data_IF_933048002982
#
_entry.id   IF_933048002982
#
_cell.length_a   1.000
_cell.length_b   1.000
_cell.length_c   1.000
_cell.angle_alpha   90.00
_cell.angle_beta   90.00
_cell.angle_gamma   90.00
#
_symmetry.space_group_name_H-M   'P 1'
#
loop_
_entity.id
_entity.type
_entity.pdbx_description
1 polymer ?
#
# COMPACT_ATOMS: atom_id res chain seq x y z
N UNK A 1 -17.92 1.53 24.44
CA UNK A 1 -17.39 0.09 24.87
C UNK A 1 -15.49 -0.04 24.41
N UNK A 2 -15.27 -0.48 24.58
CA UNK A 2 -13.71 -0.54 24.45
C UNK A 2 -13.75 -1.48 23.13
N UNK A 3 -12.64 -0.95 22.46
CA UNK A 3 -11.91 -2.31 21.29
C UNK A 3 -12.26 -3.90 22.25
N UNK A 4 -12.47 -4.46 21.56
CA UNK A 4 -12.13 -6.04 21.67
C UNK A 4 -10.70 -6.34 21.29
N UNK A 5 -10.14 -7.45 22.07
CA UNK A 5 -8.87 -7.91 21.76
C UNK A 5 -8.20 -7.96 20.29
N UNK A 6 -9.33 -8.56 19.26
CA UNK A 6 -8.96 -8.82 17.99
C UNK A 6 -8.64 -7.31 17.28
N UNK A 7 -9.54 -6.48 17.82
CA UNK A 7 -9.75 -4.69 17.39
C UNK A 7 -7.96 -4.33 17.45
N UNK A 8 -8.12 -4.59 18.58
CA UNK A 8 -6.61 -3.91 19.54
C UNK A 8 -5.27 -4.58 19.14
N UNK A 9 -5.43 -5.80 18.83
CA UNK A 9 -4.45 -6.39 17.89
C UNK A 9 -4.24 -5.92 16.50
N UNK A 10 -5.44 -5.66 15.63
CA UNK A 10 -5.09 -4.96 14.34
C UNK A 10 -4.35 -3.90 14.19
N UNK A 11 -4.90 -3.08 15.31
CA UNK A 11 -4.49 -1.81 15.85
C UNK A 11 -3.15 -1.42 15.77
N UNK A 12 -2.88 -2.39 17.11
CA UNK A 12 -1.19 -2.58 16.91
C UNK A 12 -0.18 -3.11 16.18
N UNK A 13 -0.61 -3.63 15.04
CA UNK A 13 -0.18 -4.43 14.05
C UNK A 13 0.71 -3.09 13.06
N UNK A 14 2.10 -3.12 12.91
CA UNK A 14 2.71 -2.17 11.80
C UNK A 14 1.95 -2.41 10.82
N UNK A 15 1.96 -1.11 10.18
CA UNK A 15 1.38 -0.61 8.87
C UNK A 15 2.21 -1.55 7.88
N UNK A 16 1.38 -1.97 6.57
CA UNK A 16 2.16 -2.76 5.80
C UNK A 16 2.97 -1.73 4.67
N UNK A 17 4.57 -2.30 4.29
CA UNK A 17 4.80 -0.89 3.78
C UNK A 17 4.51 -1.43 2.11
N UNK A 18 4.07 -2.32 1.52
CA UNK A 18 2.95 -2.55 0.13
C UNK A 18 2.11 -1.82 -0.12
N UNK A 19 1.53 -1.10 0.72
CA UNK A 19 0.28 -0.12 1.29
C UNK A 19 0.53 1.44 0.96
N UNK A 20 1.74 1.67 1.31
CA UNK A 20 2.08 2.63 1.58
C UNK A 20 2.24 3.15 -0.04
N UNK A 21 2.32 4.53 0.03
CA UNK A 21 1.91 5.10 -1.56
C UNK A 21 3.22 6.64 -1.19
N UNK A 22 3.71 6.64 -2.22
CA UNK A 22 4.93 7.86 -2.08
C UNK A 22 4.33 9.03 -3.10
N UNK A 23 4.95 10.18 -2.74
CA UNK A 23 4.79 11.39 -3.38
C UNK A 23 5.82 12.33 -3.21
N UNK A 24 5.91 13.34 -4.77
CA UNK A 24 7.34 14.48 -4.25
C UNK A 24 6.82 15.23 -3.11
N UNK A 25 7.55 15.75 -2.26
CA UNK A 25 7.65 16.94 -1.51
C UNK A 25 8.63 17.61 -1.14
N UNK A 26 8.22 18.97 -0.88
CA UNK A 26 9.51 19.80 -0.42
C UNK A 26 10.89 19.56 -0.54
N UNK A 27 11.71 20.38 -1.30
CA UNK A 27 12.96 20.16 -0.96
C UNK A 27 13.26 18.61 -1.42
N UNK A 28 13.27 18.03 -2.55
CA UNK A 28 13.36 16.63 -2.88
C UNK A 28 12.83 15.72 -2.62
N UNK A 29 12.25 15.68 -1.42
CA UNK A 29 11.85 14.96 0.16
C UNK A 29 10.73 13.77 -0.94
N UNK A 30 10.91 12.37 -1.02
CA UNK A 30 9.23 11.74 -1.22
C UNK A 30 8.77 11.67 0.86
N UNK A 31 7.52 12.23 0.02
CA UNK A 31 6.42 11.96 1.49
C UNK A 31 5.57 10.43 1.30
N UNK A 32 5.48 9.73 2.24
CA UNK A 32 4.90 8.67 2.42
C UNK A 32 3.67 8.83 2.93
N UNK A 33 2.54 7.73 1.95
CA UNK A 33 0.97 8.10 2.40
C UNK A 33 0.31 6.69 2.32
N UNK A 34 -1.07 6.76 2.84
CA UNK A 34 -2.16 5.97 2.60
C UNK A 34 -3.06 6.55 1.59
N UNK A 35 -2.86 5.92 0.50
CA UNK A 35 -4.35 6.46 -0.26
C UNK A 35 -5.98 6.35 0.41
N UNK A 36 -6.50 7.03 0.42
CA UNK A 36 -8.37 7.27 1.20
C UNK A 36 -9.04 5.92 0.81
N UNK A 37 -9.10 5.56 -0.42
CA UNK A 37 -9.69 3.94 -0.21
C UNK A 37 -9.45 2.91 0.30
N UNK A 38 -7.72 3.03 0.79
CA UNK A 38 -7.01 1.78 1.86
C UNK A 38 -7.62 2.01 2.95
N UNK A 39 -7.51 3.68 3.47
CA UNK A 39 -7.76 4.31 4.83
C UNK A 39 -8.92 3.45 4.96
N UNK A 40 -9.91 3.57 4.25
CA UNK A 40 -11.11 3.14 4.33
C UNK A 40 -11.52 2.04 4.59
N UNK A 41 -11.14 0.87 3.77
CA UNK A 41 -10.82 -0.59 3.55
C UNK A 41 -10.26 -0.85 4.54
N UNK A 42 -9.47 -0.19 5.66
CA UNK A 42 -8.68 -0.53 6.49
C UNK A 42 -10.15 -0.37 8.02
N UNK A 43 -10.31 0.83 7.74
CA UNK A 43 -11.78 0.56 8.67
C UNK A 43 -12.61 -0.26 8.75
N UNK A 44 -13.37 -0.41 7.64
CA UNK A 44 -13.88 -1.40 7.46
C UNK A 44 -13.56 -2.90 7.80
N UNK A 45 -12.78 -3.50 7.60
CA UNK A 45 -11.86 -4.59 7.80
C UNK A 45 -11.57 -4.73 9.54
N UNK A 46 -11.49 -3.64 9.99
CA UNK A 46 -10.85 -3.14 11.67
C UNK A 46 -12.35 -3.35 12.87
N UNK A 47 -12.99 -2.57 12.11
CA UNK A 47 -14.13 -2.06 13.02
C UNK A 47 -15.85 -2.57 12.40
N UNK A 48 -15.95 -3.51 11.08
CA UNK A 48 -16.68 -3.22 10.28
C UNK A 48 -17.33 -2.47 9.66
N UNK A 49 -18.40 -3.02 8.74
CA UNK A 49 -19.09 -2.22 7.49
C UNK A 49 -20.22 -1.21 8.63
N UNK A 50 -20.47 -1.29 9.48
CA UNK A 50 -21.45 -0.93 10.69
C UNK A 50 -20.96 -0.80 12.13
N UNK A 51 -19.61 -0.90 12.55
CA UNK A 51 -19.29 0.02 13.53
C UNK A 51 -18.42 0.91 13.41
N UNK A 52 -18.54 1.81 12.97
CA UNK A 52 -17.66 3.04 12.70
C UNK A 52 -19.36 3.76 11.84
N UNK A 53 -18.55 5.51 12.21
CA UNK A 53 -19.13 6.45 11.05
C UNK A 53 -18.50 7.75 10.86
N UNK A 54 -18.51 8.25 9.76
CA UNK A 54 -17.70 9.12 9.40
C UNK A 54 -18.93 10.18 9.04
N UNK A 55 -18.46 11.52 9.78
CA UNK A 55 -19.45 12.58 9.62
C UNK A 55 -18.70 13.90 9.32
N UNK A 56 -19.23 14.81 8.14
CA UNK A 56 -18.37 15.56 7.68
C UNK A 56 -18.79 17.12 8.97
N UNK A 57 -18.12 17.50 9.28
CA UNK A 57 -18.78 18.36 10.49
C UNK A 57 -19.16 20.05 9.96
N UNK A 58 -17.98 20.24 8.86
CA UNK A 58 -17.79 21.42 8.13
C UNK A 58 -17.20 21.50 7.05
N UNK A 59 -17.28 22.44 6.07
CA UNK A 59 -16.07 22.70 4.85
C UNK A 59 -16.72 23.89 4.91
N UNK A 60 -15.11 24.66 4.62
CA UNK A 60 -15.22 26.08 4.69
C UNK A 60 -13.92 26.38 3.11
N UNK A 61 -14.82 27.32 2.45
CA UNK A 61 -13.60 28.13 1.38
C UNK A 61 -13.02 29.10 2.46
N UNK A 62 -12.12 28.97 2.53
CA UNK A 62 -10.87 29.76 2.92
C UNK A 62 -10.12 30.75 1.87
N UNK A 63 -10.27 30.37 0.64
CA UNK A 63 -9.53 31.35 -0.59
C UNK A 63 -10.34 30.82 -1.94
N UNK A 64 -11.10 31.65 -2.31
CA UNK A 64 -11.78 31.79 -3.94
C UNK A 64 -10.91 32.03 -4.79
N UNK A 65 -9.43 32.34 -4.83
CA UNK A 65 -8.98 32.96 -5.70
C UNK A 65 -8.04 31.70 -5.54
N UNK A 66 -6.94 31.96 -6.69
CA UNK A 66 -6.25 30.28 -7.44
C UNK A 66 -4.91 30.40 -6.65
N UNK A 67 -4.80 29.63 -5.36
CA UNK A 67 -5.66 28.37 -5.45
C UNK A 67 -6.85 28.45 -4.72
N UNK A 68 -8.01 27.91 -5.26
CA UNK A 68 -9.05 27.92 -4.62
C UNK A 68 -8.64 26.80 -3.70
N UNK A 69 -9.18 27.29 -2.32
CA UNK A 69 -8.91 26.21 -0.83
C UNK A 69 -9.94 26.52 -0.25
N UNK A 70 -10.09 24.90 0.32
CA UNK A 70 -11.28 24.77 1.49
C UNK A 70 -10.54 24.06 2.58
N UNK A 71 -10.93 24.25 3.74
CA UNK A 71 -10.72 23.20 5.02
C UNK A 71 -12.32 22.50 4.96
N UNK A 72 -11.72 21.14 5.78
CA UNK A 72 -12.74 20.16 6.10
C UNK A 72 -12.37 19.67 7.49
N UNK A 73 -13.61 19.71 8.29
CA UNK A 73 -12.94 18.80 9.93
C UNK A 73 -13.95 17.78 9.83
N UNK A 74 -13.75 16.74 9.92
CA UNK A 74 -14.44 15.12 9.93
C UNK A 74 -14.42 14.47 11.19
N UNK A 75 -15.31 14.17 11.89
CA UNK A 75 -15.49 13.07 13.16
C UNK A 75 -15.63 11.76 12.56
N UNK A 76 -14.97 10.99 12.84
CA UNK A 76 -15.03 9.15 13.36
C UNK A 76 -15.31 8.95 14.67
N UNK A 77 -16.08 7.91 14.21
CA UNK A 77 -17.14 7.52 15.72
C UNK A 77 -17.29 6.03 15.37
N UNK A 78 -16.28 5.54 16.32
CA UNK A 78 -15.78 3.70 16.82
C UNK A 78 -16.46 3.68 18.11
N UNK A 79 -18.11 3.08 18.12
CA UNK A 79 -18.52 3.26 19.50
C UNK A 79 -18.85 4.25 20.04
N UNK A 80 -18.04 4.36 21.41
CA UNK A 80 -18.22 5.77 21.98
C UNK A 80 -16.83 6.12 21.76
N UNK A 81 -15.73 5.70 20.80
CA UNK A 81 -14.61 6.87 20.92
C UNK A 81 -15.16 7.72 19.75
N UNK A 82 -14.53 8.66 20.00
CA UNK A 82 -14.42 9.93 18.62
C UNK A 82 -12.99 10.53 18.54
N UNK A 83 -13.21 10.42 17.21
CA UNK A 83 -11.57 11.53 16.52
C UNK A 83 -11.93 12.13 15.47
N UNK A 84 -11.52 13.49 15.66
CA UNK A 84 -11.73 14.32 14.77
C UNK A 84 -10.40 15.03 13.92
N UNK A 85 -10.89 14.92 12.26
CA UNK A 85 -9.59 15.37 11.91
C UNK A 85 -9.84 16.76 10.99
N UNK A 86 -8.63 17.80 10.97
CA UNK A 86 -9.23 18.96 10.18
C UNK A 86 -8.26 18.40 8.61
N UNK A 87 -8.22 18.76 7.16
CA UNK A 87 -7.61 18.96 6.20
C UNK A 87 -7.74 20.22 5.38
N UNK A 88 -7.23 20.07 4.62
CA UNK A 88 -7.09 21.32 3.77
C UNK A 88 -7.17 20.54 2.17
N UNK A 89 -7.39 21.18 1.04
CA UNK A 89 -7.22 21.10 -0.43
C UNK A 89 -7.55 22.06 -0.73
N UNK A 90 -6.67 21.96 -2.07
CA UNK A 90 -6.60 23.09 -2.97
C UNK A 90 -6.78 22.64 -4.40
N UNK A 91 -7.65 23.54 -5.28
CA UNK A 91 -8.39 23.13 -6.69
C UNK A 91 -6.67 24.49 -7.74
N UNK A 92 -5.97 24.26 -7.96
CA UNK A 92 -5.58 24.68 -9.09
C UNK A 92 -5.61 24.90 -10.66
N UNK A 93 -6.28 23.68 -10.88
CA UNK A 93 -5.94 23.51 -12.89
C UNK A 93 -7.38 23.01 -12.88
N UNK A 94 -7.90 23.03 -14.20
CA UNK A 94 -9.33 22.98 -14.52
C UNK A 94 -10.24 24.67 -14.77
N UNK A 95 -11.12 23.95 -15.09
CA UNK A 95 -12.49 25.46 -14.76
C UNK A 95 -12.65 25.64 -13.55
N UNK A 96 -13.50 26.64 -13.32
CA UNK A 96 -14.01 27.20 -11.26
C UNK A 96 -14.52 25.98 -11.02
N UNK A 97 -15.59 25.56 -11.36
CA UNK A 97 -16.05 24.51 -10.78
C UNK A 97 -15.58 22.67 -10.01
N UNK A 98 -14.32 22.68 -11.42
CA UNK A 98 -13.92 21.72 -10.95
C UNK A 98 -12.71 22.21 -10.27
N UNK A 99 -12.00 23.30 -9.77
CA UNK A 99 -11.28 23.82 -8.93
C UNK A 99 -11.81 23.60 -7.19
N UNK A 100 -13.31 24.20 -7.68
CA UNK A 100 -14.00 23.71 -6.19
C UNK A 100 -14.15 22.36 -6.12
N UNK A 101 -14.76 21.48 -6.75
CA UNK A 101 -15.19 20.34 -6.60
C UNK A 101 -13.67 19.36 -6.42
N UNK A 102 -12.38 19.67 -6.88
CA UNK A 102 -11.50 19.09 -6.45
C UNK A 102 -10.66 19.62 -4.74
N UNK A 103 -10.48 20.54 -5.00
CA UNK A 103 -10.91 21.42 -3.40
C UNK A 103 -11.62 20.64 -1.95
N UNK A 104 -12.82 20.79 -1.99
CA UNK A 104 -13.60 20.17 -1.33
C UNK A 104 -13.17 18.92 -1.00
N UNK A 105 -13.22 17.45 -2.40
CA UNK A 105 -12.83 16.04 -2.16
C UNK A 105 -11.41 15.85 -1.87
N UNK A 106 -10.09 16.56 -1.75
CA UNK A 106 -8.86 16.55 -1.00
C UNK A 106 -8.84 17.10 0.18
N UNK A 107 -9.89 18.20 0.53
CA UNK A 107 -10.08 18.85 2.17
C UNK A 107 -10.86 17.31 2.94
N UNK A 108 -12.08 17.13 2.53
CA UNK A 108 -12.54 15.88 3.10
C UNK A 108 -12.00 14.71 3.70
N UNK A 109 -11.07 14.30 2.08
CA UNK A 109 -9.98 12.74 2.21
C UNK A 109 -8.73 13.27 2.78
N UNK A 110 -8.38 14.52 3.45
CA UNK A 110 -7.49 14.38 3.88
C UNK A 110 -7.81 14.93 5.70
N UNK A 111 -9.08 15.25 5.69
CA UNK A 111 -9.61 15.31 7.22
C UNK A 111 -9.87 14.10 7.72
N UNK A 112 -10.40 13.45 7.22
CA UNK A 112 -10.60 11.82 7.16
C UNK A 112 -9.37 10.66 7.69
N UNK A 113 -8.56 10.96 6.74
CA UNK A 113 -7.19 10.14 7.15
C UNK A 113 -6.64 10.68 8.11
N UNK A 114 -6.73 11.94 8.66
CA UNK A 114 -6.31 12.48 9.97
C UNK A 114 -6.97 11.87 11.39
N UNK A 115 -8.19 11.92 10.92
CA UNK A 115 -9.31 11.31 11.65
C UNK A 115 -8.71 10.17 12.24
N UNK A 116 -8.76 8.98 11.20
CA UNK A 116 -8.49 7.78 11.43
C UNK A 116 -6.79 7.37 11.87
N UNK A 117 -6.02 8.30 11.68
CA UNK A 117 -5.07 8.16 11.80
C UNK A 117 -4.26 7.66 13.27
N UNK A 118 -5.56 8.73 14.24
CA UNK A 118 -5.39 8.87 15.67
C UNK A 118 -6.06 7.66 16.15
N UNK A 119 -6.24 6.35 15.18
CA UNK A 119 -6.85 5.20 15.47
C UNK A 119 -5.27 4.19 15.77
N UNK A 120 -4.19 4.51 15.25
CA UNK A 120 -3.12 3.58 14.98
C UNK A 120 -2.68 3.99 13.54
N UNK A 121 -1.39 2.74 13.83
CA UNK A 121 -0.19 2.38 12.58
C UNK A 121 -0.76 2.23 11.48
N UNK A 122 -2.45 1.34 11.53
CA UNK A 122 -2.82 0.54 10.36
C UNK A 122 -3.42 1.92 9.53
N UNK A 123 -3.67 2.87 10.38
CA UNK A 123 -3.76 4.29 9.57
C UNK A 123 -2.89 5.37 8.93
N UNK A 124 -1.96 4.76 9.40
CA UNK A 124 -0.34 5.49 8.70
C UNK A 124 -0.06 6.48 10.22
N UNK A 125 -0.28 6.42 11.49
CA UNK A 125 0.25 7.30 11.99
C UNK A 125 1.78 7.28 12.45
N UNK A 126 2.74 5.74 11.97
CA UNK A 126 3.41 5.63 12.06
C UNK A 126 4.41 6.41 11.05
N UNK A 127 4.24 7.13 9.59
CA UNK A 127 4.69 7.85 8.65
C UNK A 127 4.94 8.62 8.67
N UNK A 128 4.47 9.62 10.13
CA UNK A 128 5.09 10.65 10.70
C UNK A 128 6.17 10.94 11.48
N UNK A 129 6.38 9.32 11.81
CA UNK A 129 7.91 9.06 12.38
C UNK A 129 9.34 9.77 11.72
N UNK A 130 9.51 10.42 11.89
CA UNK A 130 10.81 11.31 11.74
C UNK A 130 11.94 10.33 11.34
N UNK A 131 12.20 9.21 12.55
CA UNK A 131 13.16 8.43 12.40
C UNK A 131 12.77 6.73 11.34
N UNK A 132 11.65 7.14 10.65
CA UNK A 132 11.11 6.13 9.88
C UNK A 132 11.13 4.58 10.09
N UNK A 133 11.07 4.38 11.85
CA UNK A 133 11.14 3.23 12.46
C UNK A 133 9.67 1.99 11.61
N UNK A 134 9.00 2.66 11.07
CA UNK A 134 8.46 1.32 10.23
C UNK A 134 9.05 1.02 9.22
N UNK A 135 10.30 1.57 8.86
CA UNK A 135 10.99 0.62 7.47
C UNK A 135 11.68 -0.12 7.86
N UNK A 136 12.28 -0.14 9.58
CA UNK A 136 13.05 -0.71 10.33
C UNK A 136 12.26 -2.45 10.16
N UNK A 137 13.36 -3.19 9.87
CA UNK A 137 12.64 -4.76 10.29
C UNK A 137 11.88 -5.12 11.66
N UNK A 138 10.99 -5.96 11.70
CA UNK A 138 10.69 -5.93 13.03
C UNK A 138 11.70 -7.30 14.38
N UNK A 139 12.51 -6.58 14.90
CA UNK A 139 13.04 -7.39 15.58
C UNK A 139 12.74 -8.50 16.47
N UNK A 140 11.28 -7.83 17.04
CA UNK A 140 10.51 -8.39 17.76
C UNK A 140 9.64 -9.50 17.71
N UNK A 141 9.59 -10.42 16.26
CA UNK A 141 8.89 -11.19 16.17
C UNK A 141 10.07 -12.00 15.63
N UNK A 142 9.88 -13.38 16.10
CA UNK A 142 11.02 -14.39 15.15
C UNK A 142 10.06 -14.15 13.48
N UNK A 143 10.99 -14.48 13.02
CA UNK A 143 11.25 -14.72 11.53
C UNK A 143 9.63 -15.63 11.00
N UNK A 144 8.43 -14.78 11.21
CA UNK A 144 7.24 -16.12 10.59
C UNK A 144 7.77 -15.49 8.96
N UNK A 145 8.11 -16.16 8.28
CA UNK A 145 8.49 -16.61 6.90
C UNK A 145 7.12 -16.04 6.50
N UNK A 146 6.59 -14.58 5.61
CA UNK A 146 5.21 -14.81 5.21
C UNK A 146 5.99 -15.69 3.44
N UNK A 147 5.79 -16.83 4.03
CA UNK A 147 5.32 -18.17 3.15
C UNK A 147 4.12 -17.85 3.11
N UNK A 148 3.45 -17.39 2.04
CA UNK A 148 2.32 -17.55 1.42
C UNK A 148 3.11 -18.74 0.67
N UNK A 149 2.33 -20.42 0.94
CA UNK A 149 2.70 -21.46 0.67
C UNK A 149 2.67 -20.91 -1.17
N UNK A 150 4.19 -21.11 -1.64
CA UNK A 150 3.92 -20.86 -3.37
C UNK A 150 3.12 -22.31 -4.04
N UNK A 151 1.89 -21.63 -4.37
CA UNK A 151 0.80 -21.91 -5.28
C UNK A 151 1.27 -23.06 -6.16
N UNK A 152 1.75 -24.00 -5.88
CA UNK A 152 2.49 -25.28 -6.68
C UNK A 152 1.80 -25.79 -8.32
N UNK A 153 0.53 -25.44 -8.21
CA UNK A 153 0.05 -25.11 -9.46
C UNK A 153 -0.07 -24.51 -10.63
N UNK A 154 0.86 -23.19 -9.95
CA UNK A 154 0.96 -22.01 -10.85
C UNK A 154 2.73 -22.17 -11.15
N UNK A 155 3.39 -22.60 -9.87
CA UNK A 155 5.01 -22.66 -9.80
C UNK A 155 4.85 -23.32 -11.28
N UNK A 156 4.50 -24.81 -11.10
CA UNK A 156 4.60 -26.21 -12.01
C UNK A 156 4.18 -25.55 -12.89
N UNK A 157 3.29 -24.66 -13.56
CA UNK A 157 2.85 -24.45 -14.89
C UNK A 157 3.88 -23.74 -15.79
N UNK A 158 4.51 -22.91 -14.54
CA UNK A 158 5.20 -22.14 -15.14
C UNK A 158 6.97 -22.47 -15.49
N UNK A 159 7.22 -23.23 -14.82
CA UNK A 159 8.59 -24.40 -14.74
C UNK A 159 8.29 -24.83 -16.21
N UNK A 160 7.00 -25.69 -16.34
CA UNK A 160 7.18 -26.50 -17.46
C UNK A 160 7.16 -25.57 -19.11
N UNK A 161 6.19 -24.35 -18.88
CA UNK A 161 7.06 -23.71 -19.57
C UNK A 161 8.09 -23.01 -20.09
N UNK A 162 8.35 -22.83 -18.98
CA UNK A 162 9.92 -22.34 -18.76
C UNK A 162 10.96 -23.57 -19.93
N UNK A 163 10.78 -24.91 -19.25
CA UNK A 163 11.15 -26.37 -20.00
C UNK A 163 10.87 -26.08 -21.54
N UNK A 164 9.98 -26.19 -21.45
CA UNK A 164 9.78 -25.65 -23.25
C UNK A 164 9.99 -25.09 -24.43
N UNK A 165 10.21 -23.69 -23.35
CA UNK A 165 10.90 -22.44 -23.88
C UNK A 165 12.59 -22.48 -24.12
N UNK A 166 12.99 -23.18 -23.24
CA UNK A 166 14.66 -23.49 -23.34
C UNK A 166 14.78 -24.67 -23.72
N UNK A 167 14.18 -25.63 -24.31
CA UNK A 167 14.30 -26.68 -25.38
C UNK A 167 14.01 -26.50 -26.92
N UNK A 168 13.53 -25.00 -27.51
CA UNK A 168 13.39 -25.00 -28.34
C UNK A 168 14.44 -24.15 -29.10
N UNK A 169 15.66 -24.49 -30.34
CA UNK A 169 16.76 -24.21 -30.62
C UNK A 169 16.37 -22.77 -30.75
N UNK A 170 15.21 -22.18 -31.78
CA UNK A 170 15.14 -21.07 -31.88
C UNK A 170 15.21 -19.87 -30.86
N UNK A 171 14.96 -20.05 -29.60
CA UNK A 171 14.98 -19.36 -28.50
C UNK A 171 16.36 -19.00 -27.54
N UNK A 172 17.37 -19.80 -28.62
CA UNK A 172 19.25 -19.66 -27.55
C UNK A 172 19.30 -17.99 -27.46
N UNK A 173 18.96 -16.99 -28.15
CA UNK A 173 19.57 -15.68 -28.10
C UNK A 173 18.36 -15.31 -26.71
N UNK A 174 17.30 -15.76 -26.68
CA UNK A 174 16.50 -14.84 -25.89
C UNK A 174 16.44 -15.64 -24.37
N UNK A 175 18.01 -16.13 -24.28
CA UNK A 175 17.93 -17.08 -22.51
C UNK A 175 18.04 -16.01 -21.89
N UNK A 176 18.92 -15.14 -21.92
CA UNK A 176 19.08 -13.83 -21.47
C UNK A 176 17.70 -13.66 -20.49
N UNK A 177 16.89 -12.93 -21.68
CA UNK A 177 15.35 -12.44 -21.19
C UNK A 177 14.75 -13.12 -20.10
N UNK A 178 14.89 -14.91 -20.49
CA UNK A 178 14.26 -15.76 -19.61
C UNK A 178 14.75 -15.82 -17.99
N UNK A 179 16.42 -15.51 -18.26
CA UNK A 179 17.04 -16.04 -16.65
C UNK A 179 16.53 -14.27 -15.78
N UNK A 180 16.04 -12.86 -16.46
CA UNK A 180 15.84 -12.10 -15.59
C UNK A 180 13.94 -12.42 -15.26
N UNK A 181 13.61 -13.12 -16.00
CA UNK A 181 12.09 -13.34 -15.43
C UNK A 181 12.32 -14.59 -14.47
N UNK A 182 12.81 -15.16 -14.55
CA UNK A 182 13.38 -15.90 -13.11
C UNK A 182 13.52 -16.01 -12.29
N UNK A 183 14.37 -15.02 -12.34
CA UNK A 183 14.80 -13.93 -11.04
C UNK A 183 13.89 -13.36 -10.69
N UNK A 184 13.17 -12.53 -11.32
CA UNK A 184 11.83 -11.47 -10.94
C UNK A 184 10.76 -12.58 -9.92
N UNK A 185 10.52 -14.11 -10.48
CA UNK A 185 9.83 -14.71 -10.13
C UNK A 185 10.07 -15.07 -8.84
N UNK A 186 11.60 -15.51 -8.27
CA UNK A 186 12.64 -16.22 -6.92
C UNK A 186 11.90 -14.82 -6.04
N UNK A 187 12.27 -13.42 -6.52
CA UNK A 187 12.00 -12.55 -6.11
C UNK A 187 10.41 -12.26 -4.96
N UNK A 188 9.62 -12.22 -6.52
CA UNK A 188 8.22 -12.40 -5.95
C UNK A 188 7.75 -13.78 -5.06
N UNK A 189 8.86 -14.74 -4.64
CA UNK A 189 8.27 -15.63 -3.75
C UNK A 189 7.73 -16.60 -4.84
N UNK A 190 7.39 -16.70 -5.96
CA UNK A 190 6.55 -17.49 -6.78
C UNK A 190 7.16 -18.68 -7.25
N UNK A 191 8.12 -18.94 -6.96
CA UNK A 191 9.23 -20.20 -7.23
C UNK A 191 10.42 -20.15 -5.93
N UNK A 192 10.02 -21.41 -6.32
CA UNK A 192 11.68 -22.01 -4.94
C UNK A 192 12.67 -21.77 -5.29
N UNK A 193 13.60 -22.06 -4.79
CA UNK A 193 15.09 -21.84 -4.81
C UNK A 193 15.22 -22.79 -5.70
N UNK A 194 15.13 -24.23 -5.23
CA UNK A 194 15.21 -25.17 -6.17
C UNK A 194 14.83 -25.24 -7.35
N UNK A 195 13.32 -24.85 -7.41
CA UNK A 195 13.16 -24.69 -8.93
C UNK A 195 13.63 -23.13 -10.13
N UNK A 196 14.51 -22.24 -8.98
CA UNK A 196 15.24 -21.24 -9.74
C UNK A 196 16.76 -21.82 -10.36
N UNK A 197 17.02 -22.55 -9.70
CA UNK A 197 18.41 -22.87 -9.52
C UNK A 197 18.43 -24.39 -11.00
N UNK A 198 17.33 -24.84 -10.54
CA UNK A 198 17.14 -26.25 -12.06
C UNK A 198 16.71 -25.54 -13.23
N UNK A 199 16.05 -24.10 -13.49
CA UNK A 199 16.24 -23.52 -14.30
C UNK A 199 16.91 -22.79 -15.01
N UNK A 200 17.78 -22.09 -14.47
CA UNK A 200 18.99 -21.37 -14.70
C UNK A 200 20.32 -22.56 -15.26
N UNK A 201 20.28 -23.67 -14.32
CA UNK A 201 21.39 -24.76 -14.69
C UNK A 201 20.88 -25.37 -16.17
N UNK A 202 19.72 -25.86 -16.35
CA UNK A 202 19.39 -25.84 -17.70
C UNK A 202 19.43 -24.90 -19.11
N UNK A 203 19.73 -23.67 -18.65
CA UNK A 203 19.79 -22.81 -19.55
C UNK A 203 21.57 -22.41 -19.90
N UNK A 204 22.46 -22.66 -18.81
CA UNK A 204 23.32 -22.89 -19.07
C UNK A 204 23.87 -24.16 -19.99
N UNK A 205 23.30 -24.97 -19.83
CA UNK A 205 23.55 -26.35 -20.24
C UNK A 205 23.42 -25.83 -21.98
N UNK A 206 22.20 -25.45 -22.18
CA UNK A 206 22.08 -25.05 -23.41
C UNK A 206 22.20 -23.77 -24.07
N UNK A 207 23.06 -22.91 -23.51
CA UNK A 207 24.11 -21.77 -23.79
C UNK A 207 25.72 -21.91 -24.49
N UNK A 208 25.87 -23.56 -23.71
CA UNK A 208 27.14 -24.39 -23.71
C UNK A 208 27.26 -25.38 -25.26
N UNK A 209 26.42 -25.51 -25.60
CA UNK A 209 25.41 -26.49 -26.29
C UNK A 209 25.69 -25.53 -27.80
#
# INVERSE_FOLDING_TARGET
MSFNEEQKKLLNQKINKDNVSYRPGGGGQKLAYLESWYVIQEANRIFGFDGWSSETIYTLCVSDTNPITYIAKVKITVGDIVREGTGAGHGRMGSIGEKHELAIKEAESDARKRALMQFGDQFGLSLYDKDKAWLKPDDSKPTVSSDKPIDRSESDKFIKECEAFINKPANKTKLGILKKNISKRYEAKTISEDQRDGLLTLILEKEDS
#
